data_IF_390027911708
#
_entry.id   IF_390027911708
#
_cell.length_a   1.000
_cell.length_b   1.000
_cell.length_c   1.000
_cell.angle_alpha   90.00
_cell.angle_beta   90.00
_cell.angle_gamma   90.00
#
_symmetry.space_group_name_H-M   'P 1'
#
loop_
_entity.id
_entity.type
_entity.pdbx_description
1 polymer ?
#
# COMPACT_ATOMS: atom_id res chain seq x y z
N UNK A 1 -28.78 -8.70 -7.20
CA UNK A 1 -28.15 -7.59 -6.23
C UNK A 1 -27.24 -7.38 -7.25
N UNK A 2 -26.10 -7.99 -7.80
CA UNK A 2 -24.62 -7.80 -8.19
C UNK A 2 -25.41 -7.39 -9.69
N UNK A 3 -26.25 -7.26 -10.53
CA UNK A 3 -27.19 -7.37 -12.20
C UNK A 3 -27.14 -4.98 -11.45
N UNK A 4 -27.67 -5.26 -10.69
CA UNK A 4 -28.44 -3.65 -10.15
C UNK A 4 -27.04 -2.59 -9.61
N UNK A 5 -25.68 -3.23 -9.15
CA UNK A 5 -24.54 -2.66 -8.92
C UNK A 5 -24.23 -2.29 -10.57
N UNK A 6 -23.88 -3.08 -10.94
CA UNK A 6 -23.50 -2.74 -12.96
C UNK A 6 -23.84 -2.19 -13.28
N UNK A 7 -25.42 -2.07 -13.38
CA UNK A 7 -26.13 -0.56 -13.80
C UNK A 7 -26.15 0.55 -13.54
N UNK A 8 -25.48 0.71 -11.99
CA UNK A 8 -25.56 1.77 -11.61
C UNK A 8 -23.49 1.73 -12.07
N UNK A 9 -22.80 1.42 -11.60
CA UNK A 9 -21.11 1.56 -12.60
C UNK A 9 -21.34 2.19 -13.57
N UNK A 10 -21.84 1.37 -14.88
CA UNK A 10 -22.34 1.78 -16.00
C UNK A 10 -22.86 3.38 -16.22
N UNK A 11 -23.82 3.78 -15.67
CA UNK A 11 -24.36 5.29 -15.43
C UNK A 11 -23.25 6.27 -14.75
N UNK A 12 -22.01 5.19 -14.26
CA UNK A 12 -21.27 6.53 -13.26
C UNK A 12 -21.73 6.67 -11.66
N UNK A 13 -23.04 6.60 -11.84
CA UNK A 13 -23.46 7.23 -10.32
C UNK A 13 -22.84 6.40 -9.14
N UNK A 14 -21.76 7.00 -8.80
CA UNK A 14 -21.33 6.02 -7.36
C UNK A 14 -21.48 5.93 -6.42
N UNK A 15 -22.61 7.08 -6.21
CA UNK A 15 -22.93 7.38 -4.65
C UNK A 15 -24.62 5.61 -4.70
N UNK A 16 -25.00 5.73 -5.72
CA UNK A 16 -26.05 4.46 -5.77
C UNK A 16 -25.69 3.05 -5.78
N UNK A 17 -24.09 3.34 -6.40
CA UNK A 17 -23.43 2.16 -6.38
C UNK A 17 -22.65 1.72 -5.14
N UNK A 18 -22.64 2.36 -4.55
CA UNK A 18 -21.98 2.46 -2.70
C UNK A 18 -23.25 1.61 -2.18
N UNK A 19 -24.11 2.80 -2.16
CA UNK A 19 -25.20 2.16 -1.27
C UNK A 19 -25.90 0.61 -1.97
N UNK A 20 -25.81 0.52 -2.95
CA UNK A 20 -26.36 -1.25 -3.83
C UNK A 20 -25.64 -1.81 -2.76
N UNK A 21 -24.05 -1.63 -2.95
CA UNK A 21 -22.35 -2.53 -2.76
C UNK A 21 -23.12 -3.09 -0.99
N UNK A 22 -23.25 -1.39 -0.09
CA UNK A 22 -23.03 -2.20 1.02
C UNK A 22 -24.48 -2.79 1.56
N UNK A 23 -25.57 -2.54 0.97
CA UNK A 23 -26.84 -3.44 0.88
C UNK A 23 -26.62 -5.04 0.56
N UNK A 24 -25.96 -5.12 -0.17
CA UNK A 24 -25.52 -6.40 -0.68
C UNK A 24 -24.78 -6.85 0.09
N UNK A 25 -23.32 -6.46 1.11
CA UNK A 25 -22.38 -6.98 2.08
C UNK A 25 -23.25 -6.98 2.67
N UNK A 26 -24.34 -6.40 3.37
CA UNK A 26 -24.71 -6.41 4.80
C UNK A 26 -25.64 -8.09 4.74
N UNK A 27 -25.61 -8.21 3.84
CA UNK A 27 -26.48 -9.69 3.50
C UNK A 27 -25.34 -11.05 3.20
N UNK A 28 -24.14 -10.51 2.54
CA UNK A 28 -23.13 -11.34 1.47
C UNK A 28 -21.42 -10.79 2.00
N UNK A 29 -21.33 -10.87 3.59
CA UNK A 29 -19.99 -10.43 4.33
C UNK A 29 -19.10 -11.20 3.57
N UNK A 30 -19.27 -12.51 3.05
CA UNK A 30 -18.14 -13.45 2.58
C UNK A 30 -17.34 -13.00 1.12
N UNK A 31 -18.08 -12.00 0.34
CA UNK A 31 -17.71 -11.93 -1.48
C UNK A 31 -17.10 -10.60 -1.00
N UNK A 32 -15.52 -11.49 -1.99
CA UNK A 32 -14.14 -10.81 -1.82
C UNK A 32 -14.45 -9.98 -2.47
N UNK A 33 -15.35 -10.06 -3.88
CA UNK A 33 -15.07 -9.14 -5.26
C UNK A 33 -15.48 -7.99 -4.74
N UNK A 34 -16.79 -8.50 -4.01
CA UNK A 34 -18.22 -7.04 -3.22
C UNK A 34 -16.76 -6.19 -2.85
N UNK A 35 -16.43 -6.95 -1.78
CA UNK A 35 -15.37 -5.99 -0.79
C UNK A 35 -14.16 -4.98 -1.50
N UNK A 36 -13.83 -6.00 -2.33
CA UNK A 36 -12.54 -5.54 -3.44
C UNK A 36 -13.06 -3.59 -4.30
N UNK A 37 -14.58 -4.87 -4.63
CA UNK A 37 -15.44 -3.42 -5.69
C UNK A 37 -15.39 -1.99 -4.95
N UNK A 38 -16.23 -2.32 -3.44
CA UNK A 38 -16.43 -0.98 -2.81
C UNK A 38 -14.90 -0.03 -2.59
N UNK A 39 -13.96 -1.10 -2.21
CA UNK A 39 -12.85 -0.28 -1.85
C UNK A 39 -12.33 0.22 -2.87
N UNK A 40 -12.10 -0.32 -3.74
CA UNK A 40 -12.14 0.83 -5.53
C UNK A 40 -12.45 1.72 -6.05
N UNK A 41 -13.82 1.66 -5.37
CA UNK A 41 -14.42 2.88 -5.06
C UNK A 41 -14.62 3.86 -4.34
N UNK A 42 -14.37 3.72 -2.78
CA UNK A 42 -13.52 4.31 -1.97
C UNK A 42 -12.71 5.23 -1.98
N UNK A 43 -11.52 4.31 -2.85
CA UNK A 43 -10.29 4.74 -3.10
C UNK A 43 -10.11 5.78 -4.15
N UNK A 44 -10.94 5.86 -5.62
CA UNK A 44 -11.42 6.70 -5.92
C UNK A 44 -11.87 8.24 -5.88
N UNK A 45 -12.84 7.75 -4.24
CA UNK A 45 -12.91 9.19 -4.18
C UNK A 45 -12.54 9.37 -2.84
N UNK A 46 -10.83 9.28 -2.31
CA UNK A 46 -10.37 9.81 -1.70
C UNK A 46 -10.71 9.49 -0.08
N UNK A 47 -11.42 8.57 -0.09
CA UNK A 47 -12.05 7.85 1.62
C UNK A 47 -10.94 6.87 1.63
N UNK A 48 -10.20 6.59 1.93
CA UNK A 48 -8.95 6.26 2.13
C UNK A 48 -9.14 4.96 3.14
N UNK A 49 -9.99 5.56 4.64
CA UNK A 49 -10.22 5.05 5.56
C UNK A 49 -11.21 3.90 5.41
N UNK A 50 -12.37 4.27 4.42
CA UNK A 50 -13.26 3.36 4.20
C UNK A 50 -12.93 2.09 2.96
N UNK A 51 -11.54 2.82 2.40
CA UNK A 51 -10.94 2.09 1.27
C UNK A 51 -10.40 0.78 2.22
N UNK A 52 -9.32 1.28 3.25
CA UNK A 52 -8.88 0.65 4.03
C UNK A 52 -9.40 -0.74 4.99
N UNK A 53 -10.72 -0.45 5.31
CA UNK A 53 -11.46 -0.98 5.58
C UNK A 53 -12.05 -2.51 5.21
N UNK A 54 -12.69 -1.76 3.47
CA UNK A 54 -13.18 -2.92 2.71
C UNK A 54 -11.61 -3.69 1.90
N UNK A 55 -10.55 -3.83 2.16
CA UNK A 55 -9.55 -4.36 1.72
C UNK A 55 -9.34 -4.93 3.01
N UNK A 56 -8.77 -4.33 4.18
CA UNK A 56 -8.98 -5.39 5.14
C UNK A 56 -9.48 -6.60 5.25
N UNK A 57 -11.33 -6.32 4.93
CA UNK A 57 -12.18 -7.55 4.45
C UNK A 57 -11.86 -8.57 3.86
N UNK A 58 -11.14 -7.76 2.64
CA UNK A 58 -10.70 -8.54 1.47
C UNK A 58 -9.53 -9.51 2.16
N UNK A 59 -8.24 -9.21 3.26
CA UNK A 59 -7.54 -10.06 3.53
C UNK A 59 -7.95 -10.92 4.64
N UNK A 60 -9.24 -10.88 5.50
CA UNK A 60 -9.56 -11.75 6.30
C UNK A 60 -10.54 -12.75 5.72
N UNK A 61 -10.66 -12.75 4.53
CA UNK A 61 -11.43 -13.74 3.72
C UNK A 61 -10.19 -14.66 2.59
N UNK A 62 -9.00 -13.78 1.76
CA UNK A 62 -8.43 -13.94 1.28
C UNK A 62 -7.02 -13.52 1.87
N UNK A 63 -6.22 -13.99 2.61
CA UNK A 63 -5.07 -13.88 3.37
C UNK A 63 -3.76 -14.16 2.53
N UNK A 64 -3.79 -15.17 1.90
CA UNK A 64 -2.56 -15.01 1.25
C UNK A 64 -2.40 -14.52 -0.38
N UNK A 65 -3.24 -13.81 -0.35
CA UNK A 65 -3.68 -12.68 -1.54
C UNK A 65 -2.82 -11.35 -1.46
N UNK A 66 -1.36 -11.49 -1.54
CA UNK A 66 -0.65 -10.18 -1.65
C UNK A 66 -1.33 -9.04 -2.34
N UNK A 67 -2.08 -8.93 -3.43
CA UNK A 67 -2.38 -7.98 -4.04
C UNK A 67 -3.55 -7.20 -2.64
N UNK A 68 -4.02 -7.68 -2.02
CA UNK A 68 -4.80 -7.13 -0.93
C UNK A 68 -4.33 -6.38 0.11
N UNK A 69 -3.11 -7.16 0.30
CA UNK A 69 -2.09 -6.15 1.15
C UNK A 69 -1.73 -5.00 1.13
N UNK A 70 -1.27 -5.19 -0.21
CA UNK A 70 -0.43 -3.77 -1.14
C UNK A 70 -1.16 -2.67 -1.10
N UNK A 71 -2.86 -3.08 -1.60
CA UNK A 71 -3.80 -2.01 -1.85
C UNK A 71 -4.43 -1.57 -0.39
N UNK A 72 -4.26 -2.11 0.43
CA UNK A 72 -4.19 -1.27 1.89
C UNK A 72 -3.14 -0.57 2.19
N UNK A 73 -1.76 -1.14 2.05
CA UNK A 73 -0.48 -0.28 2.06
C UNK A 73 -0.25 1.35 1.59
N UNK A 74 -1.18 0.86 0.29
CA UNK A 74 -0.94 1.98 -1.08
C UNK A 74 -2.63 3.37 -0.26
N UNK A 75 -3.16 2.77 0.29
CA UNK A 75 -4.28 3.50 1.01
C UNK A 75 -3.93 4.18 2.46
N UNK A 76 -3.17 3.70 2.98
CA UNK A 76 -2.49 3.82 4.55
C UNK A 76 -1.41 4.98 3.89
N UNK A 77 -0.32 5.23 2.96
CA UNK A 77 0.39 5.58 2.35
C UNK A 77 -0.01 6.98 1.91
N UNK A 78 -1.97 6.78 1.32
CA UNK A 78 -1.97 7.92 1.00
C UNK A 78 -2.93 9.22 2.27
N UNK A 79 -3.25 8.09 3.51
CA UNK A 79 -3.58 8.93 4.56
C UNK A 79 -2.17 9.93 5.31
N UNK A 80 -1.28 9.21 5.05
CA UNK A 80 0.32 10.06 5.49
C UNK A 80 0.07 9.86 7.53
N UNK A 81 0.98 10.37 7.73
CA UNK A 81 1.04 10.68 9.44
C UNK A 81 2.25 9.51 9.56
N UNK A 82 2.86 9.53 10.61
CA UNK A 82 4.14 8.75 11.53
C UNK A 82 3.41 7.20 11.26
N UNK A 83 2.23 7.00 11.90
CA UNK A 83 1.89 5.77 12.87
C UNK A 83 1.08 5.16 10.81
N UNK A 84 0.48 5.37 10.36
CA UNK A 84 -0.33 5.17 9.12
C UNK A 84 0.82 4.54 8.21
N UNK A 85 2.55 5.41 7.85
CA UNK A 85 3.57 5.52 7.10
C UNK A 85 4.20 3.74 7.31
N UNK A 86 4.36 3.73 8.82
CA UNK A 86 4.67 2.59 9.93
C UNK A 86 3.80 0.93 9.20
N UNK A 87 2.69 1.39 9.60
CA UNK A 87 2.19 0.26 9.39
C UNK A 87 1.67 0.25 7.66
N UNK A 88 1.43 1.12 6.72
CA UNK A 88 1.90 0.63 5.33
C UNK A 88 3.35 0.01 4.66
N UNK A 89 3.99 0.42 5.29
CA UNK A 89 5.80 -0.33 5.75
C UNK A 89 5.60 -2.32 5.97
N UNK A 90 5.07 -1.77 7.22
CA UNK A 90 4.29 -3.42 6.92
C UNK A 90 3.37 -4.36 6.10
N UNK A 91 2.46 -3.94 5.85
CA UNK A 91 1.67 -4.33 4.59
C UNK A 91 2.33 -4.20 3.34
N UNK A 92 3.37 -3.61 3.09
CA UNK A 92 4.38 -3.61 2.27
C UNK A 92 5.00 -4.88 1.99
N UNK A 93 5.67 -4.80 3.13
CA UNK A 93 6.39 -6.59 3.45
C UNK A 93 5.50 -7.78 3.55
N UNK A 94 5.07 -7.77 3.81
CA UNK A 94 3.98 -8.66 3.84
C UNK A 94 3.49 -8.87 2.39
N UNK A 95 3.43 -8.09 2.10
CA UNK A 95 3.02 -8.09 -0.20
C UNK A 95 4.27 -8.63 -0.81
N UNK A 96 5.40 -8.32 -0.41
CA UNK A 96 6.47 -8.76 -1.10
C UNK A 96 6.99 -10.02 -0.16
N UNK A 97 7.03 -10.64 0.79
CA UNK A 97 7.15 -11.96 1.13
C UNK A 97 6.16 -12.83 0.38
N UNK A 98 4.70 -13.07 0.39
CA UNK A 98 3.93 -13.43 -0.35
C UNK A 98 3.59 -13.68 -1.38
N UNK A 99 4.47 -12.53 -2.43
CA UNK A 99 4.48 -12.33 -4.03
C UNK A 99 6.54 -12.99 -4.00
N UNK A 100 6.90 -13.24 -3.24
CA UNK A 100 8.50 -13.77 -3.21
C UNK A 100 9.06 -12.78 -3.77
N UNK A 101 8.88 -11.59 -3.85
CA UNK A 101 9.35 -10.16 -4.32
C UNK A 101 9.34 -10.16 -5.56
N UNK A 102 8.09 -10.97 -6.36
CA UNK A 102 8.20 -10.51 -7.48
C UNK A 102 6.66 -9.07 -7.98
N UNK A 103 6.42 -8.18 -7.18
CA UNK A 103 5.37 -7.48 -6.70
C UNK A 103 6.36 -6.12 -6.79
N UNK A 104 6.94 -5.44 -8.23
CA UNK A 104 7.51 -4.68 -8.71
C UNK A 104 7.01 -3.21 -7.76
N UNK A 105 5.59 -3.04 -7.76
CA UNK A 105 4.73 -1.39 -7.39
C UNK A 105 4.98 -1.98 -5.55
N UNK A 106 4.61 -3.10 -4.64
CA UNK A 106 4.54 -3.32 -3.44
C UNK A 106 6.43 -2.90 -3.04
N UNK A 107 7.59 -3.10 -3.79
CA UNK A 107 8.71 -3.11 -3.46
C UNK A 107 9.15 -1.09 -3.82
N UNK A 108 8.71 -0.59 -4.70
CA UNK A 108 8.63 0.28 -4.94
C UNK A 108 7.58 1.54 -3.25
N UNK A 109 6.64 0.75 -3.29
CA UNK A 109 5.92 1.16 -2.34
C UNK A 109 6.82 1.66 -1.05
N UNK A 110 7.57 0.06 -0.59
CA UNK A 110 7.95 0.43 0.32
C UNK A 110 9.41 1.69 0.40
N UNK A 111 9.86 1.72 -0.88
CA UNK A 111 11.06 2.68 -0.87
C UNK A 111 10.54 3.95 -0.51
N UNK A 112 9.31 4.05 -1.31
CA UNK A 112 8.30 5.65 -1.04
C UNK A 112 7.92 5.80 0.64
N UNK A 113 7.57 4.75 0.69
CA UNK A 113 7.30 4.56 2.21
C UNK A 113 8.26 5.31 3.18
N UNK A 114 9.70 4.65 3.46
CA UNK A 114 11.05 5.05 3.51
C UNK A 114 11.01 6.27 3.38
N UNK A 115 11.42 6.56 2.13
CA UNK A 115 11.81 8.11 2.37
C UNK A 115 10.66 9.60 2.47
N UNK A 116 9.48 9.16 2.43
CA UNK A 116 8.58 9.82 3.38
C UNK A 116 8.57 10.30 4.38
N UNK A 117 8.94 9.02 5.18
CA UNK A 117 9.31 9.08 7.28
C UNK A 117 10.43 9.60 7.49
N UNK A 118 11.60 9.34 6.65
CA UNK A 118 12.22 10.41 6.96
C UNK A 118 12.63 11.29 6.58
N UNK A 119 12.01 12.37 5.17
CA UNK A 119 11.83 13.25 5.24
C UNK A 119 10.69 14.18 6.14
N UNK A 120 9.92 13.60 6.68
CA UNK A 120 9.23 14.29 7.88
C UNK A 120 9.85 13.79 9.11
N UNK A 121 10.48 12.89 9.71
CA UNK A 121 11.54 12.66 10.37
C UNK A 121 12.40 14.24 11.12
N UNK A 122 13.03 14.28 9.68
CA UNK A 122 14.37 15.48 9.62
C UNK A 122 13.15 17.09 9.50
N UNK A 123 11.86 16.89 9.48
CA UNK A 123 11.39 18.41 9.16
C UNK A 123 10.69 18.51 10.89
N UNK A 124 10.58 17.65 11.77
CA UNK A 124 10.04 17.48 13.30
C UNK A 124 11.22 17.38 14.59
N UNK A 125 12.27 18.32 14.60
CA UNK A 125 13.43 18.31 14.99
C UNK A 125 13.06 18.33 16.79
N UNK A 126 11.60 18.37 17.25
CA UNK A 126 11.42 18.61 18.76
C UNK A 126 10.70 17.31 19.59
N UNK A 127 11.09 16.01 18.91
CA UNK A 127 10.10 15.02 19.85
C UNK A 127 11.46 13.70 20.03
N UNK A 128 12.49 14.16 21.01
CA UNK A 128 14.12 13.59 21.12
C UNK A 128 13.50 12.61 22.33
N UNK A 129 12.18 12.02 22.50
CA UNK A 129 12.10 11.27 23.69
C UNK A 129 11.31 9.59 23.23
N UNK A 130 11.26 9.13 21.99
CA UNK A 130 10.63 7.91 21.94
C UNK A 130 11.59 7.12 21.44
N UNK A 131 12.28 6.11 22.26
CA UNK A 131 13.45 4.83 21.47
C UNK A 131 12.64 4.31 20.88
N UNK A 132 10.86 3.71 20.86
CA UNK A 132 10.37 2.79 20.28
C UNK A 132 10.36 3.28 18.66
N UNK A 133 10.16 4.82 18.14
CA UNK A 133 10.49 5.39 17.27
C UNK A 133 11.83 5.38 15.98
N UNK A 134 12.82 5.16 17.18
CA UNK A 134 13.65 5.14 16.07
C UNK A 134 13.84 3.43 15.76
N UNK A 135 14.22 2.90 16.53
CA UNK A 135 13.92 0.85 15.97
C UNK A 135 12.83 0.68 15.19
N UNK A 136 11.70 1.81 14.80
CA UNK A 136 10.60 1.82 13.55
C UNK A 136 11.49 1.84 13.02
N UNK A 137 12.07 2.78 12.22
CA UNK A 137 12.55 3.56 11.64
C UNK A 137 13.54 2.96 11.07
N UNK A 138 14.47 2.31 11.69
CA UNK A 138 15.91 1.59 11.32
C UNK A 138 15.16 0.40 10.45
N UNK A 139 14.21 -0.33 11.09
CA UNK A 139 13.54 -1.93 10.66
C UNK A 139 12.81 -1.42 9.35
N UNK A 140 12.36 -0.11 8.76
CA UNK A 140 11.69 0.09 7.69
C UNK A 140 12.91 0.74 6.97
N UNK A 141 13.96 1.12 7.26
CA UNK A 141 15.62 1.31 6.46
C UNK A 141 15.96 0.11 6.03
N UNK A 142 15.89 -1.25 6.91
CA UNK A 142 16.32 -2.28 6.07
C UNK A 142 15.37 -2.90 5.03
N UNK A 143 13.87 -3.02 5.52
CA UNK A 143 13.21 -3.39 4.58
C UNK A 143 13.29 -3.07 3.23
N UNK A 144 13.55 -1.15 3.25
CA UNK A 144 13.89 -0.28 2.01
C UNK A 144 14.92 -0.58 1.29
N UNK A 145 15.82 -1.53 1.87
CA UNK A 145 17.25 -0.97 1.25
C UNK A 145 16.92 -2.67 0.52
N UNK A 146 16.44 -3.97 1.21
CA UNK A 146 16.19 -4.97 0.96
C UNK A 146 15.18 -5.05 -0.45
N UNK A 147 14.38 -4.36 -0.55
CA UNK A 147 13.12 -4.28 -1.72
C UNK A 147 13.94 -3.51 -2.66
N UNK A 148 15.15 -2.46 -2.85
CA UNK A 148 16.02 -1.95 -3.51
C UNK A 148 16.86 -2.64 -4.29
N UNK A 149 17.52 -3.79 -3.40
CA UNK A 149 18.44 -4.94 -3.65
C UNK A 149 17.79 -5.89 -4.96
N UNK A 150 16.37 -5.99 -4.29
CA UNK A 150 15.58 -6.87 -5.35
C UNK A 150 15.02 -6.01 -6.16
N UNK A 151 14.45 -5.07 -6.35
CA UNK A 151 14.43 -4.18 -7.24
C UNK A 151 15.40 -4.04 -8.74
N UNK A 152 16.86 -4.21 -8.19
CA UNK A 152 18.37 -3.98 -9.07
C UNK A 152 18.53 -5.17 -9.64
N UNK A 153 18.07 -6.30 -8.79
CA UNK A 153 18.10 -7.67 -9.36
C UNK A 153 17.16 -7.93 -10.65
N UNK A 154 16.00 -7.92 -10.32
CA UNK A 154 15.13 -8.22 -11.21
C UNK A 154 14.98 -7.32 -12.41
N UNK A 155 15.75 -5.93 -12.55
CA UNK A 155 15.83 -5.31 -13.66
C UNK A 155 16.93 -5.74 -14.24
N UNK A 156 18.29 -6.05 -13.65
CA UNK A 156 19.75 -6.42 -14.44
C UNK A 156 19.46 -7.67 -15.08
N UNK A 157 18.24 -8.50 -14.62
CA UNK A 157 17.90 -9.79 -15.35
C UNK A 157 16.83 -9.70 -16.80
N UNK A 158 15.69 -8.45 -16.43
CA UNK A 158 15.34 -8.47 -17.63
C UNK A 158 15.13 -7.45 -18.19
N UNK A 159 15.49 -6.11 -18.06
CA UNK A 159 15.92 -4.93 -18.76
C UNK A 159 17.11 -3.79 -18.43
N UNK A 160 18.36 -4.61 -19.14
CA UNK A 160 19.51 -3.38 -18.32
C UNK A 160 19.55 -2.23 -19.01
N UNK A 161 19.25 -1.79 -20.13
CA UNK A 161 18.77 0.02 -20.45
C UNK A 161 18.04 0.73 -19.57
N UNK A 162 17.07 -0.16 -18.44
CA UNK A 162 16.51 0.57 -17.40
C UNK A 162 17.38 0.93 -15.78
N UNK A 163 17.99 -0.24 -15.44
CA UNK A 163 18.76 -0.37 -14.82
C UNK A 163 19.40 1.03 -14.27
N UNK A 164 19.82 1.65 -15.26
CA UNK A 164 20.43 3.38 -14.57
C UNK A 164 19.38 4.26 -13.75
N UNK A 165 18.07 4.12 -14.82
CA UNK A 165 17.05 4.97 -14.20
C UNK A 165 16.65 4.49 -12.71
N UNK A 166 16.22 2.87 -12.35
CA UNK A 166 16.19 2.22 -11.31
C UNK A 166 17.29 2.80 -10.34
N UNK A 167 18.34 2.55 -10.68
CA UNK A 167 19.44 2.85 -9.30
C UNK A 167 19.46 4.57 -9.16
N UNK A 168 18.70 5.75 -10.04
CA UNK A 168 18.52 6.93 -9.70
C UNK A 168 17.68 6.99 -9.18
N UNK A 169 16.11 6.36 -8.93
CA UNK A 169 14.89 6.39 -8.68
C UNK A 169 15.23 5.62 -6.72
N UNK A 170 16.01 4.61 -6.72
CA UNK A 170 16.01 3.89 -5.73
C UNK A 170 17.48 4.81 -4.75
N UNK A 171 18.95 5.50 -5.55
CA UNK A 171 19.62 5.95 -5.00
C UNK A 171 18.52 6.92 -3.62
N UNK A 172 18.40 5.82 -2.82
CA UNK A 172 17.98 6.45 -1.34
C UNK A 172 19.52 7.47 -0.90
N UNK A 173 18.98 9.02 -0.96
CA UNK A 173 20.32 9.99 -1.08
C UNK A 173 20.93 9.27 0.83
N UNK A 174 21.95 8.57 0.61
CA UNK A 174 22.65 8.68 2.01
C UNK A 174 23.00 9.65 2.82
N UNK A 175 22.25 10.08 3.48
CA UNK A 175 22.81 11.43 4.41
C UNK A 175 24.37 11.60 4.25
N UNK A 176 24.27 12.19 3.71
CA UNK A 176 25.77 12.81 3.93
C UNK A 176 26.13 12.71 5.12
N UNK A 177 27.35 12.33 5.95
CA UNK A 177 27.60 12.35 7.53
C UNK A 177 28.15 13.76 7.24
#
# INVERSE_FOLDING_TARGET
MKRRIAVFESQNDTKKCLEALNKYLDVFMDDVEAWEHAGKIYAKLFMHEQAIFCFEECICSAPSNYHHHRRVAEQLYALGGFDNLRRASMYYAAAIDMSTGADVRALYGCILTRNTLVKNHAGSSNDSSNSNGKNSIEAVENLAAAAAERLEQMYAIKQEELLGIVRQTVKVKEAKK
#
